data_IF_355810883948
#
_entry.id   IF_355810883948
#
_cell.length_a   1.000
_cell.length_b   1.000
_cell.length_c   1.000
_cell.angle_alpha   90.00
_cell.angle_beta   90.00
_cell.angle_gamma   90.00
#
_symmetry.space_group_name_H-M   'P 1'
#
loop_
_entity.id
_entity.type
_entity.pdbx_description
1 polymer ?
#
# COMPACT_ATOMS: atom_id res chain seq x y z
N UNK A 1 -5.16 -27.74 32.73
CA UNK A 1 -3.67 -28.27 32.92
C UNK A 1 -3.20 -27.24 31.53
N UNK A 2 -2.53 -25.96 32.58
CA UNK A 2 -1.56 -25.02 31.49
C UNK A 2 -0.40 -25.08 31.28
N UNK A 3 -0.57 -25.18 29.79
CA UNK A 3 1.64 -25.45 29.67
C UNK A 3 1.75 -23.56 29.93
N UNK A 4 3.36 -23.99 30.73
CA UNK A 4 3.78 -22.59 31.15
C UNK A 4 4.17 -21.63 29.28
N UNK A 5 3.89 -20.86 29.21
CA UNK A 5 4.58 -19.97 27.71
C UNK A 5 5.74 -19.90 28.47
N UNK A 6 6.67 -20.30 26.96
CA UNK A 6 7.84 -20.32 27.34
C UNK A 6 8.31 -18.35 27.51
N UNK A 7 9.12 -18.58 28.66
CA UNK A 7 10.03 -17.25 29.11
C UNK A 7 10.25 -16.39 27.83
N UNK A 8 9.97 -14.93 28.00
CA UNK A 8 10.45 -14.26 26.80
C UNK A 8 12.04 -14.31 26.98
N UNK A 9 13.29 -15.00 25.75
CA UNK A 9 14.29 -15.19 25.69
C UNK A 9 14.92 -13.60 25.98
N UNK A 10 15.45 -13.68 27.62
CA UNK A 10 16.31 -12.90 28.32
C UNK A 10 17.63 -12.83 28.24
N UNK A 11 18.26 -13.52 26.82
CA UNK A 11 19.21 -13.36 26.41
C UNK A 11 19.82 -12.50 25.07
N UNK A 12 19.71 -11.08 25.78
CA UNK A 12 20.35 -10.07 24.87
C UNK A 12 22.24 -10.81 24.33
N UNK A 13 21.97 -11.64 23.22
CA UNK A 13 22.87 -11.85 22.42
C UNK A 13 22.85 -10.54 21.41
N UNK A 14 23.99 -9.70 21.80
CA UNK A 14 24.08 -8.72 20.69
C UNK A 14 24.13 -8.76 19.02
N UNK A 15 22.66 -8.88 18.65
CA UNK A 15 22.46 -9.38 17.55
C UNK A 15 22.96 -8.81 16.23
N UNK A 16 23.66 -7.74 16.62
CA UNK A 16 24.48 -7.15 15.89
C UNK A 16 25.87 -8.10 15.57
N UNK A 17 26.14 -8.82 16.27
CA UNK A 17 27.49 -9.55 16.37
C UNK A 17 27.86 -10.42 14.99
N UNK A 18 26.40 -11.30 14.90
CA UNK A 18 26.45 -12.43 13.88
C UNK A 18 26.78 -11.54 12.34
N UNK A 19 25.78 -10.65 12.41
CA UNK A 19 25.68 -9.80 11.09
C UNK A 19 26.99 -8.82 10.79
N UNK A 20 27.38 -8.62 11.82
CA UNK A 20 28.88 -8.15 11.29
C UNK A 20 30.01 -8.96 11.02
N UNK A 21 30.14 -9.96 12.01
CA UNK A 21 30.99 -11.14 11.18
C UNK A 21 30.48 -11.56 9.93
N UNK A 22 29.08 -11.83 9.59
CA UNK A 22 28.82 -12.01 8.04
C UNK A 22 28.94 -11.39 6.99
N UNK A 23 28.68 -10.18 7.35
CA UNK A 23 29.48 -8.82 6.50
C UNK A 23 31.05 -8.76 6.51
N UNK A 24 31.91 -8.94 7.55
CA UNK A 24 33.06 -9.40 7.29
C UNK A 24 33.98 -10.00 6.72
N UNK A 25 32.93 -11.54 7.09
CA UNK A 25 33.87 -12.88 6.56
C UNK A 25 33.06 -12.50 4.32
N UNK A 26 31.91 -12.20 4.26
CA UNK A 26 31.66 -11.49 2.72
C UNK A 26 32.33 -10.40 2.12
N UNK A 27 33.09 -9.84 2.82
CA UNK A 27 33.92 -8.34 2.50
C UNK A 27 35.33 -9.48 2.17
N UNK A 28 36.12 -10.49 2.88
CA UNK A 28 36.95 -11.14 2.99
C UNK A 28 36.99 -12.03 1.57
N UNK A 29 35.64 -12.48 1.51
CA UNK A 29 35.90 -13.78 0.33
C UNK A 29 35.86 -12.44 -0.95
N UNK A 30 34.90 -11.40 -0.98
CA UNK A 30 35.12 -10.47 -1.98
C UNK A 30 36.43 -9.52 -2.14
N UNK A 31 37.36 -9.76 -1.19
CA UNK A 31 38.16 -8.92 -1.36
C UNK A 31 39.06 -9.79 -2.23
N UNK A 32 39.61 -11.62 -1.70
CA UNK A 32 40.04 -12.10 -2.27
C UNK A 32 39.91 -12.15 -4.04
N UNK A 33 38.17 -12.45 -4.18
CA UNK A 33 38.14 -12.25 -5.79
C UNK A 33 38.41 -10.86 -6.21
N UNK A 34 38.43 -10.04 -5.68
CA UNK A 34 39.18 -9.14 -6.76
C UNK A 34 40.52 -8.91 -6.80
N UNK A 35 41.53 -9.63 -5.80
CA UNK A 35 42.87 -9.98 -6.05
C UNK A 35 42.96 -10.69 -7.05
N UNK A 36 42.05 -11.79 -7.23
CA UNK A 36 42.43 -12.49 -8.81
C UNK A 36 42.20 -12.38 -9.46
N UNK A 37 40.82 -11.46 -10.07
CA UNK A 37 40.15 -10.69 -11.06
C UNK A 37 40.22 -9.08 -10.83
N UNK A 38 41.12 -8.48 -11.20
CA UNK A 38 41.17 -6.97 -11.07
C UNK A 38 39.95 -6.03 -11.49
N UNK A 39 39.07 -6.62 -12.22
CA UNK A 39 37.80 -5.64 -12.88
C UNK A 39 36.66 -6.16 -11.70
N UNK A 40 36.56 -6.81 -10.60
CA UNK A 40 35.88 -6.76 -10.04
C UNK A 40 36.12 -6.55 -8.26
N UNK A 41 37.05 -5.34 -8.50
CA UNK A 41 37.65 -4.80 -7.95
C UNK A 41 36.11 -3.72 -6.94
N UNK A 42 34.92 -3.37 -7.61
CA UNK A 42 34.37 -2.75 -7.03
C UNK A 42 33.58 -4.02 -6.29
N UNK A 43 33.41 -5.02 -5.49
CA UNK A 43 32.77 -5.97 -5.06
C UNK A 43 33.38 -5.75 -4.34
N UNK A 44 34.47 -5.59 -3.01
CA UNK A 44 34.61 -5.33 -1.72
C UNK A 44 34.13 -3.95 -1.69
N UNK A 45 34.00 -3.03 -2.17
CA UNK A 45 33.27 -1.70 -2.18
C UNK A 45 31.73 -1.97 -1.74
N UNK A 46 31.56 -2.23 -2.62
CA UNK A 46 29.70 -3.04 -2.50
C UNK A 46 29.36 -3.54 -1.75
N UNK A 47 30.17 -4.51 -1.30
CA UNK A 47 29.27 -4.99 0.42
C UNK A 47 29.95 -4.44 1.49
N UNK A 48 30.98 -3.91 1.41
CA UNK A 48 30.67 -2.54 2.28
C UNK A 48 29.68 -1.82 2.91
N UNK A 49 29.59 -0.88 1.45
CA UNK A 49 28.32 -0.27 1.48
C UNK A 49 27.15 -1.07 1.81
N UNK A 50 26.77 -1.74 1.28
CA UNK A 50 25.11 -2.81 1.48
C UNK A 50 25.23 -3.27 2.88
N UNK A 51 26.50 -3.58 3.34
CA UNK A 51 26.48 -4.28 5.34
C UNK A 51 26.44 -2.92 5.53
N UNK A 52 27.57 -1.96 5.30
CA UNK A 52 27.10 -0.74 6.63
C UNK A 52 25.80 -0.31 6.34
N UNK A 53 24.98 -0.21 5.03
CA UNK A 53 23.55 0.38 5.11
C UNK A 53 22.91 -0.63 6.05
N UNK A 54 23.05 -2.30 5.89
CA UNK A 54 22.30 -2.91 6.21
C UNK A 54 22.62 -3.03 7.71
N UNK A 55 23.49 -2.93 8.49
CA UNK A 55 24.12 -2.53 9.77
C UNK A 55 23.10 -1.57 10.68
N UNK A 56 22.98 -0.47 9.63
CA UNK A 56 22.83 0.80 9.94
C UNK A 56 21.10 0.77 10.17
N UNK A 57 20.51 0.23 8.96
CA UNK A 57 19.20 -0.14 9.19
C UNK A 57 18.89 -1.10 10.31
N UNK A 58 19.46 -2.04 10.40
CA UNK A 58 18.94 -2.78 11.35
C UNK A 58 19.00 -1.67 12.69
N UNK A 59 20.75 -1.04 12.96
CA UNK A 59 20.11 -0.16 14.58
C UNK A 59 19.14 0.76 14.54
N UNK A 60 18.42 1.28 13.14
CA UNK A 60 17.63 2.35 13.03
C UNK A 60 16.39 1.93 12.21
N UNK A 61 15.55 0.43 12.52
CA UNK A 61 14.71 -0.02 11.70
C UNK A 61 13.57 0.45 11.38
N UNK A 62 13.20 1.04 12.45
CA UNK A 62 11.92 2.71 12.15
C UNK A 62 12.09 3.68 11.51
N UNK A 63 13.35 3.67 11.61
CA UNK A 63 13.62 5.42 10.71
C UNK A 63 13.71 4.94 9.50
N UNK A 64 13.94 3.66 9.00
CA UNK A 64 14.18 3.28 7.42
C UNK A 64 13.22 2.83 6.98
N UNK A 65 12.25 2.26 7.97
CA UNK A 65 10.77 1.56 7.66
C UNK A 65 10.21 3.18 6.99
N UNK A 66 9.60 4.03 8.08
CA UNK A 66 9.56 5.21 7.96
C UNK A 66 10.26 6.00 6.91
N UNK A 67 11.25 6.22 6.61
CA UNK A 67 12.00 6.84 5.43
C UNK A 67 11.39 6.09 4.07
N UNK A 68 11.42 4.82 3.95
CA UNK A 68 10.93 4.47 3.27
C UNK A 68 9.66 4.45 2.38
N UNK A 69 8.64 4.20 3.73
CA UNK A 69 7.21 4.72 3.92
C UNK A 69 7.37 6.20 2.73
N UNK A 70 7.76 7.22 3.34
CA UNK A 70 7.71 8.23 2.89
C UNK A 70 8.81 8.49 1.50
N UNK A 71 9.42 7.84 0.90
CA UNK A 71 9.71 7.33 -0.34
C UNK A 71 8.63 6.99 -1.27
N UNK A 72 8.09 5.97 -1.06
CA UNK A 72 7.03 5.28 -0.97
C UNK A 72 5.75 6.00 -1.94
N UNK A 73 5.80 6.89 -0.67
CA UNK A 73 4.09 7.77 -0.48
C UNK A 73 4.54 8.86 -1.51
N UNK A 74 5.90 9.63 -1.69
CA UNK A 74 6.28 10.53 -2.60
C UNK A 74 6.56 9.95 -3.95
N UNK A 75 6.17 9.02 -4.39
CA UNK A 75 6.66 8.13 -5.50
C UNK A 75 7.51 8.42 -6.85
N UNK A 76 8.80 8.50 -6.20
CA UNK A 76 9.93 9.01 -6.85
C UNK A 76 9.92 7.82 -8.05
N UNK A 77 9.42 6.83 -7.79
CA UNK A 77 9.76 5.79 -9.27
C UNK A 77 9.35 6.65 -9.98
N UNK A 78 7.89 7.38 -10.10
CA UNK A 78 7.49 7.96 -11.45
C UNK A 78 7.99 9.02 -11.60
N UNK A 79 8.33 9.87 -10.67
CA UNK A 79 9.72 10.90 -11.29
C UNK A 79 11.20 10.75 -11.58
N UNK A 80 11.40 9.56 -11.54
CA UNK A 80 12.26 8.86 -12.15
C UNK A 80 12.26 8.52 -13.32
N UNK A 81 11.06 7.81 -13.62
CA UNK A 81 10.35 7.25 -15.11
C UNK A 81 10.19 8.05 -16.00
N UNK A 82 10.05 9.21 -15.65
CA UNK A 82 9.41 10.58 -16.69
C UNK A 82 11.11 11.07 -17.36
N UNK A 83 12.15 11.18 -16.40
CA UNK A 83 13.53 11.53 -16.22
C UNK A 83 14.18 10.33 -17.02
N UNK A 84 14.62 9.49 -16.81
CA UNK A 84 14.94 8.31 -17.21
C UNK A 84 14.40 6.81 -18.61
N UNK A 85 12.79 7.61 -18.80
CA UNK A 85 12.30 6.96 -19.92
C UNK A 85 11.71 5.80 -19.03
N UNK A 86 10.92 5.02 -19.75
CA UNK A 86 9.99 3.97 -19.00
C UNK A 86 10.76 2.71 -19.11
N UNK A 87 11.83 1.93 -19.49
CA UNK A 87 12.32 0.70 -19.93
C UNK A 87 12.68 0.91 -18.41
N UNK A 88 13.36 2.11 -17.51
CA UNK A 88 13.65 1.79 -16.42
C UNK A 88 12.69 1.42 -15.08
N UNK A 89 11.30 2.03 -15.19
CA UNK A 89 10.35 1.96 -14.71
C UNK A 89 10.14 0.53 -14.14
N UNK A 90 9.51 -0.52 -14.40
CA UNK A 90 9.45 -1.28 -13.86
C UNK A 90 10.45 -2.07 -12.99
N UNK A 91 11.70 -1.91 -13.31
CA UNK A 91 12.80 -2.31 -12.30
C UNK A 91 12.95 -1.60 -11.01
N UNK A 92 12.39 -0.50 -11.10
CA UNK A 92 12.82 0.55 -9.96
C UNK A 92 11.32 0.07 -9.45
N UNK A 93 10.17 0.21 -9.69
CA UNK A 93 9.21 -0.89 -8.90
C UNK A 93 9.79 -1.36 -8.35
N UNK A 94 9.65 -2.55 -8.60
CA UNK A 94 10.55 -4.08 -8.08
C UNK A 94 11.37 -3.82 -7.22
N UNK A 95 12.24 -2.83 -7.52
CA UNK A 95 13.88 -2.23 -6.71
C UNK A 95 12.84 -1.91 -4.76
N UNK A 96 11.71 -0.69 -5.59
CA UNK A 96 11.13 -0.01 -4.58
C UNK A 96 9.92 -1.39 -3.10
N UNK A 97 9.58 -2.15 -4.40
CA UNK A 97 9.15 -3.51 -3.46
C UNK A 97 9.62 -4.29 -2.56
N UNK A 98 11.13 -4.64 -3.73
CA UNK A 98 11.89 -5.93 -2.69
C UNK A 98 12.62 -5.25 -1.62
N UNK A 99 12.60 -3.98 -1.54
CA UNK A 99 12.81 -2.93 -0.51
C UNK A 99 12.09 -3.18 1.07
N UNK A 100 10.63 -3.32 1.04
CA UNK A 100 10.12 -3.30 1.58
C UNK A 100 10.31 -5.09 1.93
N UNK A 101 10.35 -5.89 1.28
CA UNK A 101 10.79 -7.05 1.71
C UNK A 101 11.58 -7.54 2.73
N UNK A 102 12.91 -6.46 2.47
CA UNK A 102 14.13 -6.62 2.85
C UNK A 102 14.57 -6.16 4.86
N UNK A 103 13.49 -4.89 4.41
CA UNK A 103 12.95 -4.14 5.47
C UNK A 103 12.06 -4.69 6.45
N UNK A 104 11.13 -5.56 5.82
CA UNK A 104 10.36 -6.75 6.88
C UNK A 104 11.43 -7.87 7.16
N UNK A 105 12.32 -8.29 6.58
CA UNK A 105 13.34 -8.84 7.34
C UNK A 105 13.64 -9.03 8.12
N UNK A 106 14.52 -7.16 8.02
CA UNK A 106 14.90 -6.91 9.25
C UNK A 106 14.20 -6.97 10.38
N UNK A 107 12.85 -6.64 10.20
CA UNK A 107 12.33 -6.71 11.13
C UNK A 107 11.98 -7.80 11.71
N UNK A 108 12.06 -8.76 11.40
CA UNK A 108 12.19 -10.21 11.67
C UNK A 108 13.36 -10.03 12.79
N UNK A 109 14.14 -10.24 12.19
CA UNK A 109 15.58 -10.16 12.68
C UNK A 109 15.39 -9.25 14.21
N UNK A 110 15.26 -8.28 13.96
CA UNK A 110 15.08 -7.19 15.20
C UNK A 110 13.86 -7.59 16.49
N UNK A 111 12.76 -7.94 15.58
CA UNK A 111 11.69 -8.17 16.74
C UNK A 111 11.57 -9.62 17.04
N UNK A 112 11.79 -10.42 15.83
CA UNK A 112 11.67 -11.59 16.24
C UNK A 112 10.12 -12.20 15.28
N UNK A 113 10.17 -13.31 14.73
CA UNK A 113 9.14 -13.86 13.64
C UNK A 113 7.47 -13.79 14.49
N UNK A 114 6.96 -13.88 14.01
CA UNK A 114 5.45 -13.74 13.73
C UNK A 114 4.55 -14.62 12.68
N UNK A 115 3.83 -15.82 13.29
CA UNK A 115 3.50 -16.46 12.86
C UNK A 115 1.89 -16.26 12.06
N UNK A 116 2.00 -15.47 10.77
CA UNK A 116 0.50 -15.20 10.49
C UNK A 116 0.12 -16.05 9.43
N UNK A 117 -0.53 -17.07 10.18
CA UNK A 117 -0.95 -18.09 8.85
C UNK A 117 -1.98 -17.72 8.08
N UNK A 118 -2.57 -16.41 8.18
CA UNK A 118 -3.96 -16.35 7.42
C UNK A 118 -3.62 -14.36 6.44
N UNK A 119 -1.58 -14.76 6.29
CA UNK A 119 -1.89 -13.71 6.10
C UNK A 119 -1.84 -13.59 4.35
N UNK A 120 -2.52 -12.44 3.41
CA UNK A 120 -3.12 -13.14 2.42
C UNK A 120 -2.00 -12.94 0.84
N UNK A 121 -0.71 -12.63 1.44
CA UNK A 121 0.37 -13.01 0.35
C UNK A 121 0.72 -14.49 0.62
N UNK A 122 -0.10 -15.23 1.37
CA UNK A 122 0.34 -16.33 0.86
C UNK A 122 -0.67 -17.03 -0.18
N UNK A 123 -1.70 -16.66 -0.56
CA UNK A 123 -2.54 -16.82 -1.45
C UNK A 123 -1.61 -16.51 -2.75
N UNK A 124 -0.59 -15.18 -3.32
CA UNK A 124 0.21 -15.00 -3.88
C UNK A 124 0.97 -16.22 -4.48
N UNK A 125 1.39 -16.73 -3.44
CA UNK A 125 2.42 -17.96 -3.33
C UNK A 125 2.07 -18.95 -3.66
N UNK A 126 1.12 -19.29 -3.30
CA UNK A 126 -0.01 -20.44 -3.90
C UNK A 126 -0.06 -20.42 -5.13
N UNK A 127 -0.55 -18.92 -5.68
CA UNK A 127 -1.12 -18.66 -7.40
C UNK A 127 0.02 -18.63 -7.93
N UNK A 128 1.14 -18.17 -7.74
CA UNK A 128 2.68 -18.56 -8.09
C UNK A 128 3.09 -20.18 -8.61
N UNK A 129 2.59 -21.05 -7.31
CA UNK A 129 3.21 -22.31 -7.72
C UNK A 129 2.21 -23.31 -8.25
N UNK A 130 0.57 -22.64 -8.83
CA UNK A 130 -0.13 -23.29 -9.93
C UNK A 130 0.52 -22.73 -10.89
N UNK A 131 0.77 -21.18 -11.09
CA UNK A 131 1.02 -21.22 -12.79
C UNK A 131 2.48 -21.67 -13.27
N UNK A 132 3.35 -21.98 -12.15
CA UNK A 132 4.58 -22.84 -12.94
C UNK A 132 3.92 -24.51 -12.94
N UNK A 133 2.97 -25.03 -12.54
CA UNK A 133 3.20 -25.97 -12.54
C UNK A 133 2.08 -26.36 -13.47
N UNK A 134 1.11 -25.83 -13.43
CA UNK A 134 -0.58 -25.69 -14.83
C UNK A 134 0.08 -24.78 -15.79
N UNK A 135 0.82 -24.43 -15.92
CA UNK A 135 1.84 -23.22 -17.24
C UNK A 135 1.38 -22.07 -16.91
N UNK A 136 1.68 -20.94 -17.66
CA UNK A 136 1.80 -19.22 -17.35
C UNK A 136 1.07 -19.00 -18.70
N UNK A 137 0.53 -17.67 -18.48
CA UNK A 137 0.15 -17.18 -19.90
C UNK A 137 1.47 -16.93 -21.16
N UNK A 138 0.74 -17.42 -22.59
CA UNK A 138 1.73 -17.28 -23.21
C UNK A 138 2.79 -15.66 -23.35
N UNK A 139 1.91 -14.93 -22.82
CA UNK A 139 3.07 -13.36 -23.08
C UNK A 139 3.65 -13.47 -21.42
N UNK A 140 3.77 -14.11 -20.63
CA UNK A 140 4.34 -14.43 -19.59
C UNK A 140 5.16 -15.35 -19.23
N UNK A 141 6.86 -14.42 -19.10
CA UNK A 141 8.01 -15.12 -18.52
C UNK A 141 7.95 -15.50 -17.46
N UNK A 142 8.85 -16.87 -16.76
CA UNK A 142 8.76 -17.07 -15.22
C UNK A 142 9.54 -15.76 -14.53
N UNK A 143 10.07 -15.17 -15.12
CA UNK A 143 11.09 -14.29 -14.30
C UNK A 143 10.04 -12.97 -14.17
N UNK A 144 9.14 -12.30 -15.14
CA UNK A 144 8.32 -11.67 -15.25
C UNK A 144 7.22 -12.05 -14.15
N UNK A 145 6.38 -13.57 -14.00
CA UNK A 145 5.95 -13.86 -12.90
C UNK A 145 6.62 -13.49 -11.53
N UNK A 146 7.80 -13.98 -11.42
CA UNK A 146 9.00 -13.57 -10.31
C UNK A 146 8.85 -12.33 -9.43
N UNK A 147 8.47 -11.39 -10.87
CA UNK A 147 8.63 -10.15 -9.88
C UNK A 147 7.39 -9.43 -9.99
N UNK A 148 6.26 -10.01 -10.25
CA UNK A 148 4.97 -9.69 -10.20
C UNK A 148 4.69 -10.02 -8.77
N UNK A 149 5.05 -11.88 -8.37
CA UNK A 149 4.64 -12.06 -6.86
C UNK A 149 5.19 -11.46 -5.89
N UNK A 150 6.68 -10.80 -6.56
CA UNK A 150 7.26 -10.24 -4.82
C UNK A 150 6.79 -8.66 -5.04
N UNK A 151 5.88 -7.76 -6.18
CA UNK A 151 5.12 -6.76 -6.02
C UNK A 151 4.07 -7.18 -5.60
N UNK A 152 3.51 -8.36 -5.23
CA UNK A 152 2.07 -8.85 -4.81
C UNK A 152 2.18 -9.36 -3.24
N UNK A 153 3.44 -9.71 -3.15
CA UNK A 153 3.72 -10.51 -1.89
C UNK A 153 4.15 -9.12 -0.49
N UNK A 154 5.07 -8.09 -1.23
CA UNK A 154 5.76 -7.05 -0.62
C UNK A 154 4.96 -6.27 0.63
N UNK A 155 3.42 -6.25 -0.12
CA UNK A 155 2.72 -5.08 1.13
C UNK A 155 2.61 -6.19 2.45
N UNK A 156 2.29 -7.14 2.36
CA UNK A 156 1.86 -7.97 3.50
C UNK A 156 3.15 -8.44 4.33
N UNK A 157 4.24 -8.11 4.13
CA UNK A 157 5.32 -8.97 3.97
C UNK A 157 6.12 -8.24 5.80
N UNK A 158 5.49 -7.24 6.55
CA UNK A 158 5.63 -6.94 7.50
C UNK A 158 4.85 -7.64 8.68
N UNK A 159 3.51 -8.36 7.96
CA UNK A 159 2.36 -8.98 8.74
C UNK A 159 3.47 -10.34 9.34
N UNK A 160 4.62 -10.52 9.06
CA UNK A 160 5.24 -11.62 9.67
C UNK A 160 6.15 -11.37 10.55
N UNK A 161 6.22 -10.38 10.88
CA UNK A 161 7.32 -9.96 12.02
C UNK A 161 6.36 -9.14 13.49
N UNK A 162 7.37 -9.24 14.62
CA UNK A 162 6.63 -9.21 15.72
C UNK A 162 7.08 -7.69 15.72
N UNK A 163 5.97 -6.44 15.62
CA UNK A 163 6.46 -5.36 15.56
C UNK A 163 6.12 -4.88 17.09
N UNK A 164 6.72 -3.59 16.98
CA UNK A 164 6.94 -2.35 18.47
C UNK A 164 6.04 -1.60 18.41
N UNK A 165 5.58 -1.31 19.91
CA UNK A 165 4.33 -0.30 19.36
C UNK A 165 5.26 1.21 18.86
N UNK A 166 6.10 1.23 19.28
CA UNK A 166 6.83 2.70 18.62
C UNK A 166 7.27 2.74 17.22
N UNK A 167 7.33 1.47 16.69
CA UNK A 167 7.11 1.25 14.97
C UNK A 167 5.95 1.03 14.44
N UNK A 168 4.89 0.83 15.21
CA UNK A 168 3.11 1.09 14.96
C UNK A 168 3.00 2.11 14.91
N UNK A 169 3.51 2.97 15.80
CA UNK A 169 3.25 4.47 15.90
C UNK A 169 3.40 5.16 15.30
N UNK A 170 4.62 5.03 14.67
CA UNK A 170 5.76 5.56 13.75
C UNK A 170 4.88 5.69 12.50
N UNK A 171 4.90 4.46 12.01
CA UNK A 171 4.17 3.74 10.28
C UNK A 171 2.74 4.75 10.62
N UNK A 172 1.89 4.49 11.23
CA UNK A 172 0.61 5.20 11.40
C UNK A 172 0.82 6.73 10.94
N UNK A 173 1.86 7.43 12.03
CA UNK A 173 1.48 8.29 11.65
C UNK A 173 2.41 9.12 10.91
N UNK A 174 3.17 8.14 10.12
CA UNK A 174 3.61 8.72 8.67
C UNK A 174 3.13 8.42 7.32
N UNK A 175 2.05 7.23 7.82
CA UNK A 175 0.87 7.52 6.76
C UNK A 175 0.17 8.69 6.55
N UNK A 176 -0.07 9.46 8.03
CA UNK A 176 -0.75 10.87 7.44
C UNK A 176 -0.42 12.21 6.86
N UNK A 177 0.85 11.51 7.58
CA UNK A 177 1.72 13.38 6.62
C UNK A 177 2.29 12.38 5.23
N UNK A 178 2.56 11.19 4.28
CA UNK A 178 2.61 11.01 2.80
C UNK A 178 1.62 11.89 2.06
N UNK A 179 0.37 12.79 2.45
CA UNK A 179 -0.73 13.37 1.37
C UNK A 179 0.09 14.74 1.33
N UNK A 180 0.55 15.29 2.39
CA UNK A 180 1.07 16.81 2.56
C UNK A 180 2.38 16.69 2.54
N UNK A 181 3.25 15.59 2.64
CA UNK A 181 4.78 15.77 2.00
C UNK A 181 4.62 15.65 0.22
N UNK A 182 3.65 14.65 -0.48
CA UNK A 182 3.89 14.48 -1.73
C UNK A 182 3.23 15.99 -2.24
N UNK A 183 2.52 16.59 -1.56
CA UNK A 183 1.49 18.23 -1.91
C UNK A 183 3.07 19.03 -2.04
N UNK A 184 3.76 19.41 -1.30
CA UNK A 184 4.73 20.37 -0.46
C UNK A 184 5.71 20.24 -1.53
N UNK A 185 6.17 18.77 -1.77
CA UNK A 185 7.07 18.54 -2.57
C UNK A 185 7.08 18.64 -3.93
N UNK A 186 5.62 18.16 -4.57
CA UNK A 186 5.03 18.72 -5.79
C UNK A 186 4.83 20.13 -5.88
N UNK A 187 4.26 20.88 -5.07
CA UNK A 187 4.95 22.35 -5.30
C UNK A 187 5.77 22.84 -5.20
N UNK A 188 6.80 22.69 -4.31
CA UNK A 188 8.23 22.79 -4.81
C UNK A 188 8.81 22.72 -5.96
N UNK A 189 8.75 21.69 -6.81
CA UNK A 189 9.05 21.32 -8.01
C UNK A 189 8.71 21.94 -9.31
N UNK A 190 7.17 22.53 -8.75
CA UNK A 190 6.23 22.99 -9.56
C UNK A 190 7.15 24.37 -9.85
N UNK A 191 7.43 25.21 -8.43
CA UNK A 191 8.06 26.42 -8.19
C UNK A 191 9.29 26.46 -8.88
N UNK A 192 10.25 25.19 -8.85
CA UNK A 192 11.64 25.21 -9.47
C UNK A 192 11.19 24.98 -10.93
N UNK A 193 10.27 25.32 -11.58
CA UNK A 193 10.04 25.02 -13.18
C UNK A 193 10.33 23.12 -13.44
N UNK A 194 9.85 22.28 -12.54
CA UNK A 194 10.73 21.04 -12.73
C UNK A 194 9.66 20.01 -13.41
N UNK A 195 8.35 20.52 -12.89
CA UNK A 195 6.83 19.69 -12.93
C UNK A 195 6.17 20.44 -12.48
N UNK A 196 4.90 20.12 -13.62
CA UNK A 196 3.19 20.80 -13.10
C UNK A 196 3.00 19.85 -11.81
N UNK A 197 2.12 20.79 -10.50
CA UNK A 197 1.93 20.25 -9.59
C UNK A 197 -0.11 19.80 -9.83
N UNK A 198 -0.48 20.44 -11.07
CA UNK A 198 -1.67 19.98 -11.24
C UNK A 198 -1.19 19.15 -12.65
N UNK A 199 -2.05 18.62 -12.99
CA UNK A 199 -2.23 17.17 -14.62
C UNK A 199 -3.47 17.43 -15.03
N UNK A 200 -4.01 17.86 -15.85
CA UNK A 200 -4.79 17.64 -16.75
C UNK A 200 -4.63 15.87 -17.43
N UNK A 201 -5.99 15.29 -16.87
CA UNK A 201 -6.50 14.19 -16.99
C UNK A 201 -7.61 14.13 -17.25
N UNK A 202 -9.02 14.53 -18.08
CA UNK A 202 -10.28 14.81 -18.17
C UNK A 202 -10.68 15.90 -17.37
N UNK A 203 -9.55 16.82 -17.20
CA UNK A 203 -9.73 17.68 -15.70
C UNK A 203 -8.72 18.21 -15.27
N UNK A 204 -8.39 19.16 -14.92
CA UNK A 204 -7.07 19.53 -13.63
C UNK A 204 -7.34 18.36 -12.61
N UNK A 205 -6.17 18.01 -12.12
CA UNK A 205 -5.98 16.99 -10.70
C UNK A 205 -4.64 17.63 -10.00
N UNK A 206 -4.99 17.92 -9.31
CA UNK A 206 -3.70 17.57 -8.47
C UNK A 206 -3.01 15.91 -8.31
N UNK A 207 -1.27 16.42 -8.48
CA UNK A 207 -0.56 15.24 -8.76
C UNK A 207 0.29 14.76 -7.66
N UNK A 208 0.24 16.58 -6.83
CA UNK A 208 1.69 16.26 -5.86
C UNK A 208 3.28 15.88 -6.60
N UNK A 209 3.80 14.66 -5.78
CA UNK A 209 5.68 14.39 -6.49
C UNK A 209 5.17 13.39 -7.68
N UNK A 210 3.67 12.75 -7.73
CA UNK A 210 3.47 11.37 -8.65
C UNK A 210 2.55 11.73 -9.46
N UNK A 211 1.48 10.59 -9.19
CA UNK A 211 0.23 10.79 -9.88
C UNK A 211 -0.94 11.03 -9.15
N UNK A 212 -2.10 11.49 -9.62
CA UNK A 212 -3.08 12.01 -8.94
C UNK A 212 -4.24 11.00 -8.30
N UNK A 213 -4.12 9.35 -8.83
CA UNK A 213 -4.89 8.25 -8.64
C UNK A 213 -3.98 7.55 -6.97
N UNK A 214 -2.58 7.76 -7.27
CA UNK A 214 -1.72 7.19 -5.87
C UNK A 214 -1.75 8.31 -4.72
N UNK A 215 -1.81 9.43 -4.73
CA UNK A 215 -2.28 10.83 -4.20
C UNK A 215 -3.25 10.40 -3.47
N UNK A 216 -4.42 9.94 -4.53
CA UNK A 216 -5.69 9.88 -3.98
C UNK A 216 -5.83 8.44 -3.07
N UNK A 217 -4.81 7.36 -3.33
CA UNK A 217 -5.22 6.41 -2.42
C UNK A 217 -4.42 6.50 -1.17
N UNK A 218 -2.89 7.39 -1.12
CA UNK A 218 -2.57 7.72 0.29
C UNK A 218 -3.74 8.93 0.97
N UNK A 219 -3.76 9.59 0.42
CA UNK A 219 -5.23 10.33 1.07
C UNK A 219 -6.20 9.58 1.78
N UNK A 220 -6.80 8.46 1.27
CA UNK A 220 -7.26 7.39 1.82
C UNK A 220 -6.91 6.53 2.94
N UNK A 221 -5.60 6.30 2.78
CA UNK A 221 -5.09 5.41 4.05
C UNK A 221 -5.02 6.39 4.96
N UNK A 222 -4.57 7.49 4.92
CA UNK A 222 -4.19 9.41 5.92
C UNK A 222 -5.23 9.65 6.24
N UNK A 223 -6.86 9.60 5.69
CA UNK A 223 -7.75 9.58 6.26
C UNK A 223 -8.09 8.53 7.33
N UNK A 224 -8.07 7.22 7.15
CA UNK A 224 -7.86 6.14 7.90
C UNK A 224 -6.97 6.20 9.37
N UNK A 225 -5.91 6.52 8.90
CA UNK A 225 -4.75 6.65 10.21
C UNK A 225 -5.51 7.72 11.15
N UNK A 226 -5.93 8.93 10.24
CA UNK A 226 -6.56 10.19 11.54
C UNK A 226 -8.51 9.91 11.92
N UNK A 227 -8.70 8.60 11.46
CA UNK A 227 -9.86 8.38 12.30
C UNK A 227 -9.19 7.38 13.67
N UNK A 228 -8.43 6.72 13.01
CA UNK A 228 -7.70 5.78 14.47
C UNK A 228 -6.93 6.41 15.56
N UNK A 229 -6.07 7.79 15.28
CA UNK A 229 -5.52 8.11 16.17
C UNK A 229 -6.25 9.40 16.72
N UNK A 230 -7.27 10.59 15.80
CA UNK A 230 -8.70 11.15 16.53
C UNK A 230 -9.52 10.61 17.52
N UNK A 231 -9.73 8.90 17.23
CA UNK A 231 -10.68 8.30 18.22
C UNK A 231 -9.66 7.36 19.67
N UNK A 232 -8.90 7.86 19.43
CA UNK A 232 -8.02 7.06 20.36
C UNK A 232 -7.44 8.35 21.09
N UNK A 233 -6.90 9.24 20.78
CA UNK A 233 -6.45 10.81 21.61
C UNK A 233 -7.00 12.01 21.65
N UNK A 234 -8.17 12.17 20.97
CA UNK A 234 -9.17 13.14 20.77
C UNK A 234 -8.94 14.44 21.07
N UNK A 235 -7.60 14.85 20.08
CA UNK A 235 -6.27 15.80 19.71
C UNK A 235 -7.29 16.48 18.40
N UNK A 236 -7.46 17.84 18.65
CA UNK A 236 -7.95 18.85 17.36
C UNK A 236 -7.19 18.30 16.03
N UNK A 237 -5.98 18.32 16.18
CA UNK A 237 -4.93 17.94 15.65
C UNK A 237 -5.53 17.39 14.74
N UNK A 238 -5.43 16.25 14.70
CA UNK A 238 -6.01 15.13 14.07
C UNK A 238 -7.33 15.16 12.97
N UNK A 239 -8.15 16.27 13.37
CA UNK A 239 -9.64 16.47 12.97
C UNK A 239 -8.63 17.75 11.62
N UNK A 240 -7.84 18.28 12.12
CA UNK A 240 -7.10 19.26 10.98
C UNK A 240 -6.60 18.72 9.76
N UNK A 241 -5.56 17.33 10.22
CA UNK A 241 -5.14 17.06 9.27
C UNK A 241 -5.93 15.83 8.78
N UNK A 242 -7.50 15.10 9.39
CA UNK A 242 -8.68 14.56 8.29
C UNK A 242 -8.87 15.53 7.41
N UNK A 243 -9.62 17.00 8.17
CA UNK A 243 -9.94 17.70 6.58
C UNK A 243 -8.81 18.25 6.01
N UNK A 244 -7.60 18.29 5.88
CA UNK A 244 -6.32 18.70 5.02
C UNK A 244 -6.06 17.56 3.97
N UNK A 245 -6.32 16.24 4.66
CA UNK A 245 -6.32 14.96 3.94
C UNK A 245 -7.25 15.07 2.58
N UNK A 246 -8.77 15.24 3.33
CA UNK A 246 -9.79 15.50 2.73
C UNK A 246 -9.82 16.72 1.62
N UNK A 247 -9.22 17.33 1.79
CA UNK A 247 -9.33 18.67 0.56
C UNK A 247 -8.24 18.15 -0.40
N UNK A 248 -6.98 17.56 0.01
CA UNK A 248 -6.03 17.27 -0.83
C UNK A 248 -6.43 15.83 -1.89
N UNK A 249 -7.96 15.17 -0.97
CA UNK A 249 -8.10 14.18 -1.42
C UNK A 249 -9.30 14.55 -2.94
N UNK A 250 -9.98 15.84 -2.57
CA UNK A 250 -11.15 16.36 -3.61
C UNK A 250 -10.17 16.60 -4.37
N UNK A 251 -9.46 17.45 -4.33
CA UNK A 251 -8.27 17.98 -5.82
C UNK A 251 -7.41 17.04 -6.53
N UNK A 252 -7.57 15.58 -6.19
CA UNK A 252 -7.26 15.07 -7.13
C UNK A 252 -8.33 14.46 -7.92
N UNK A 253 -9.48 14.53 -7.59
CA UNK A 253 -10.31 14.51 -8.91
C UNK A 253 -10.53 12.98 -8.64
N UNK A 254 -10.59 12.01 -7.40
CA UNK A 254 -10.49 10.34 -7.82
C UNK A 254 -11.98 9.93 -7.06
N UNK A 255 -12.76 10.07 -7.50
CA UNK A 255 -14.43 9.35 -7.20
C UNK A 255 -14.31 8.94 -5.92
N UNK A 256 -13.74 6.98 -6.64
CA UNK A 256 -14.17 6.19 -5.74
C UNK A 256 -13.45 6.10 -4.67
N UNK A 257 -11.99 6.83 -4.29
CA UNK A 257 -11.43 6.89 -3.47
C UNK A 257 -12.41 7.61 -2.11
N UNK A 258 -12.65 9.06 -2.91
CA UNK A 258 -13.20 9.88 -2.26
C UNK A 258 -14.84 9.52 -1.98
N UNK A 259 -15.38 8.84 -2.41
CA UNK A 259 -16.71 8.23 -1.44
C UNK A 259 -16.35 6.99 -0.61
N UNK A 260 -15.67 6.05 -0.98
CA UNK A 260 -14.74 5.53 0.45
C UNK A 260 -14.65 6.31 1.78
N UNK A 261 -13.85 7.21 1.27
CA UNK A 261 -13.22 8.26 2.29
C UNK A 261 -14.76 8.86 3.06
N UNK A 262 -15.57 9.21 2.51
CA UNK A 262 -16.85 10.00 3.24
C UNK A 262 -17.54 8.76 3.79
N UNK A 263 -18.10 7.52 3.00
CA UNK A 263 -18.52 6.40 3.46
C UNK A 263 -18.10 5.99 5.10
N UNK A 264 -16.98 5.52 5.17
CA UNK A 264 -15.83 5.01 6.08
C UNK A 264 -15.76 6.13 7.52
N UNK A 265 -15.64 7.63 6.85
CA UNK A 265 -15.84 9.11 7.68
C UNK A 265 -17.00 8.87 8.70
N UNK A 266 -18.07 9.22 7.89
CA UNK A 266 -19.26 8.87 7.65
C UNK A 266 -20.36 7.75 8.89
N UNK A 267 -19.99 6.56 8.01
CA UNK A 267 -20.30 5.57 9.43
C UNK A 267 -19.73 5.94 10.81
N UNK A 268 -17.96 5.92 10.75
CA UNK A 268 -17.25 6.19 11.79
C UNK A 268 -18.09 7.48 13.00
N UNK A 269 -17.98 8.29 12.49
CA UNK A 269 -18.83 9.55 13.05
C UNK A 269 -20.07 9.43 14.18
N UNK A 270 -20.90 8.46 12.83
CA UNK A 270 -22.27 8.05 13.54
C UNK A 270 -22.19 7.10 14.16
N UNK A 271 -22.24 6.08 14.23
CA UNK A 271 -21.75 4.59 14.86
C UNK A 271 -20.53 4.08 15.89
N UNK A 272 -19.38 4.69 15.60
CA UNK A 272 -18.86 3.85 16.58
C UNK A 272 -18.46 4.98 17.77
N UNK A 273 -18.32 4.13 18.89
CA UNK A 273 -17.99 4.83 19.56
C UNK A 273 -16.67 5.26 20.29
N UNK A 274 -16.47 6.32 21.05
CA UNK A 274 -14.98 6.63 21.75
C UNK A 274 -15.38 7.63 22.55
N UNK A 275 -14.59 7.41 23.74
CA UNK A 275 -14.54 8.25 25.38
C UNK A 275 -13.55 9.24 24.74
N UNK A 276 -12.72 9.08 24.14
CA UNK A 276 -11.40 10.19 23.82
C UNK A 276 -12.20 11.44 22.92
N UNK A 277 -13.29 10.69 22.19
CA UNK A 277 -14.10 11.60 21.10
C UNK A 277 -15.53 11.58 21.37
N UNK A 278 -16.09 12.27 22.05
CA UNK A 278 -17.37 11.97 22.38
C UNK A 278 -18.15 12.97 21.36
N UNK A 279 -19.72 12.32 21.47
CA UNK A 279 -20.22 12.53 20.59
C UNK A 279 -20.82 13.90 20.43
N UNK A 280 -20.69 14.72 21.29
CA UNK A 280 -20.89 16.52 20.89
C UNK A 280 -20.05 16.72 20.93
N UNK A 281 -18.85 16.52 20.61
CA UNK A 281 -17.74 16.76 19.13
C UNK A 281 -17.29 16.72 18.25
N UNK A 282 -18.23 15.43 17.24
CA UNK A 282 -18.69 14.91 16.17
C UNK A 282 -20.28 15.71 15.74
N UNK A 283 -20.88 16.68 16.48
CA UNK A 283 -21.65 17.24 16.06
C UNK A 283 -21.23 18.19 14.98
N UNK A 284 -20.24 19.05 14.97
CA UNK A 284 -20.01 20.14 14.05
C UNK A 284 -19.35 19.55 13.03
N UNK A 285 -18.46 18.64 12.80
CA UNK A 285 -18.09 18.11 11.73
C UNK A 285 -19.03 17.68 10.77
N UNK A 286 -19.73 16.96 11.13
CA UNK A 286 -21.34 16.63 10.64
C UNK A 286 -21.88 17.41 10.36
N UNK A 287 -22.30 18.74 11.07
CA UNK A 287 -23.16 20.16 10.63
C UNK A 287 -22.33 20.60 9.80
N UNK A 288 -21.19 20.50 9.77
CA UNK A 288 -20.76 21.75 8.27
C UNK A 288 -20.06 20.56 7.17
N UNK A 289 -20.40 19.42 7.05
CA UNK A 289 -20.13 18.04 6.03
C UNK A 289 -21.28 18.35 5.53
N UNK A 290 -22.73 18.38 6.41
CA UNK A 290 -23.97 18.51 5.64
C UNK A 290 -24.04 19.90 4.99
N UNK A 291 -23.70 20.93 5.55
CA UNK A 291 -23.57 21.99 4.55
C UNK A 291 -22.72 22.32 3.51
N UNK A 292 -21.69 21.94 3.72
CA UNK A 292 -20.62 22.30 2.77
C UNK A 292 -21.19 21.50 1.38
N UNK A 293 -21.77 20.01 1.47
CA UNK A 293 -21.94 18.94 0.68
C UNK A 293 -23.04 19.26 -0.43
N UNK A 294 -24.00 20.33 -0.19
CA UNK A 294 -25.02 21.05 -0.99
C UNK A 294 -24.23 22.41 -1.58
N UNK A 295 -23.20 22.95 -0.37
CA UNK A 295 -22.98 24.28 -0.89
C UNK A 295 -21.74 23.78 -2.26
N UNK A 296 -20.66 22.76 -1.74
CA UNK A 296 -19.82 22.09 -2.82
C UNK A 296 -20.76 21.83 -4.24
N UNK A 297 -22.39 20.83 -4.42
CA UNK A 297 -22.75 20.78 -5.20
C UNK A 297 -23.36 22.06 -6.10
N UNK A 298 -23.69 23.12 -5.50
CA UNK A 298 -24.45 24.31 -6.28
C UNK A 298 -22.62 24.54 -7.22
N UNK A 299 -21.76 24.80 -6.16
CA UNK A 299 -20.92 25.46 -6.90
C UNK A 299 -20.34 24.34 -7.85
N UNK A 300 -20.61 23.35 -8.03
CA UNK A 300 -20.29 22.16 -8.89
C UNK A 300 -20.51 22.85 -10.53
N UNK A 301 -21.46 23.65 -10.46
CA UNK A 301 -21.80 23.90 -12.10
C UNK A 301 -21.16 25.38 -12.04
N UNK A 302 -20.20 25.79 -11.08
CA UNK A 302 -19.14 26.89 -11.71
C UNK A 302 -17.72 26.41 -11.99
N UNK A 303 -17.44 25.36 -11.21
CA UNK A 303 -16.00 24.99 -11.03
C UNK A 303 -15.87 23.85 -11.85
N UNK A 304 -16.53 23.52 -13.34
CA UNK A 304 -16.55 22.56 -14.48
C UNK A 304 -14.84 21.97 -14.60
N UNK A 305 -14.15 22.99 -14.36
CA UNK A 305 -12.43 22.93 -14.85
C UNK A 305 -12.03 21.60 -13.81
N UNK A 306 -12.47 21.34 -12.51
CA UNK A 306 -11.82 20.37 -11.73
C UNK A 306 -12.56 19.23 -11.74
N UNK A 307 -11.94 18.54 -12.41
CA UNK A 307 -12.58 17.09 -12.91
C UNK A 307 -13.85 16.55 -12.19
N UNK A 308 -13.69 16.38 -10.88
CA UNK A 308 -15.10 16.05 -9.98
C UNK A 308 -16.25 16.66 -10.64
N UNK A 309 -16.26 18.16 -10.47
CA UNK A 309 -17.34 18.92 -10.83
C UNK A 309 -18.05 18.41 -12.10
N UNK A 310 -16.62 18.39 -13.06
CA UNK A 310 -17.09 17.86 -14.50
C UNK A 310 -18.03 16.62 -14.64
N UNK A 311 -17.58 16.11 -13.42
CA UNK A 311 -18.23 14.77 -13.85
C UNK A 311 -19.49 14.27 -13.27
N UNK A 312 -20.37 15.54 -12.17
CA UNK A 312 -21.11 15.26 -11.29
C UNK A 312 -22.45 16.17 -12.54
N UNK A 313 -22.07 16.78 -13.36
CA UNK A 313 -22.68 17.61 -14.26
C UNK A 313 -23.00 17.11 -15.57
N UNK A 314 -21.90 15.98 -15.65
CA UNK A 314 -22.31 15.67 -17.41
C UNK A 314 -22.89 14.73 -17.06
N UNK A 315 -24.05 13.71 -17.87
CA UNK A 315 -24.00 12.25 -17.97
C UNK A 315 -23.20 11.36 -18.18
N UNK A 316 -21.29 11.58 -17.97
CA UNK A 316 -20.86 11.35 -18.62
C UNK A 316 -20.59 10.13 -17.12
N UNK A 317 -21.14 9.29 -16.57
CA UNK A 317 -21.60 8.13 -15.59
C UNK A 317 -20.59 7.02 -16.05
N UNK A 318 -20.26 6.77 -17.04
CA UNK A 318 -19.42 5.98 -17.56
C UNK A 318 -18.01 5.29 -16.51
N UNK A 319 -17.82 4.25 -16.74
CA UNK A 319 -17.02 3.59 -16.21
C UNK A 319 -15.74 4.33 -16.21
N UNK A 320 -15.26 5.18 -17.23
CA UNK A 320 -14.46 5.67 -17.49
C UNK A 320 -14.03 4.85 -18.73
N UNK A 321 -14.51 4.41 -19.63
CA UNK A 321 -14.14 2.98 -20.10
C UNK A 321 -13.35 1.71 -19.91
N UNK A 322 -13.21 1.92 -18.59
CA UNK A 322 -13.07 0.32 -18.12
C UNK A 322 -13.83 -0.49 -18.13
N UNK A 323 -15.02 -0.74 -18.53
CA UNK A 323 -15.94 -2.04 -19.30
C UNK A 323 -15.58 -2.50 -20.44
N UNK A 324 -14.62 -1.49 -21.46
CA UNK A 324 -13.79 -1.65 -22.25
C UNK A 324 -12.69 -3.10 -22.68
N UNK A 325 -12.36 -2.69 -21.38
CA UNK A 325 -10.98 -3.47 -21.12
C UNK A 325 -11.53 -5.08 -20.62
N UNK A 326 -13.24 -4.86 -19.54
CA UNK A 326 -12.67 -6.65 -19.18
C UNK A 326 -13.20 -7.54 -19.63
N UNK A 327 -13.94 -7.50 -20.73
CA UNK A 327 -14.18 -8.85 -22.26
C UNK A 327 -12.96 -9.58 -22.27
N UNK A 328 -11.21 -8.94 -22.70
CA UNK A 328 -10.38 -9.72 -23.06
C UNK A 328 -10.13 -10.04 -21.41
N UNK A 329 -9.93 -9.72 -20.24
CA UNK A 329 -10.08 -10.34 -19.32
C UNK A 329 -10.94 -11.51 -18.57
N UNK A 330 -12.29 -11.36 -19.17
CA UNK A 330 -13.33 -12.65 -19.26
C UNK A 330 -12.62 -13.96 -19.84
N UNK A 331 -12.62 -13.49 -20.82
CA UNK A 331 -12.30 -14.57 -21.94
C UNK A 331 -10.61 -14.95 -21.33
N UNK A 332 -9.94 -14.39 -21.14
CA UNK A 332 -8.41 -15.05 -20.59
C UNK A 332 -8.87 -16.06 -19.33
N UNK A 333 -9.51 -15.62 -18.54
CA UNK A 333 -10.30 -15.80 -17.16
C UNK A 333 -11.45 -17.64 -17.67
N UNK A 334 -12.23 -17.45 -18.73
CA UNK A 334 -12.88 -18.50 -18.82
C UNK A 334 -11.77 -19.80 -19.45
N UNK A 335 -10.70 -19.29 -20.12
CA UNK A 335 -9.65 -20.14 -20.60
C UNK A 335 -9.19 -21.01 -19.85
N UNK A 336 -9.13 -20.66 -18.25
CA UNK A 336 -8.28 -20.96 -17.30
C UNK A 336 -8.86 -20.98 -16.07
N UNK A 337 -10.21 -21.69 -15.82
CA UNK A 337 -11.25 -21.54 -14.82
C UNK A 337 -10.88 -22.03 -13.23
N UNK A 338 -9.39 -22.87 -13.41
CA UNK A 338 -9.57 -23.22 -11.96
C UNK A 338 -8.37 -22.61 -11.52
N UNK A 339 -7.20 -22.87 -11.98
CA UNK A 339 -6.05 -22.24 -11.43
C UNK A 339 -5.56 -20.70 -11.67
N UNK A 340 -5.93 -20.75 -13.00
CA UNK A 340 -5.93 -18.89 -14.00
C UNK A 340 -4.35 -19.34 -14.45
N UNK A 341 -3.63 -17.62 -14.92
CA UNK A 341 -2.42 -18.20 -15.34
C UNK A 341 -1.11 -17.94 -14.87
N UNK A 342 -1.08 -17.80 -13.75
CA UNK A 342 -0.17 -17.51 -12.98
C UNK A 342 -0.01 -15.82 -12.57
N UNK A 343 0.62 -15.52 -11.53
CA UNK A 343 0.75 -14.47 -11.08
C UNK A 343 1.31 -13.05 -11.97
N UNK A 344 0.64 -12.57 -12.68
CA UNK A 344 1.28 -11.36 -13.12
C UNK A 344 0.76 -11.44 -14.43
N UNK A 345 -0.13 -12.83 -14.71
CA UNK A 345 -0.77 -12.51 -16.21
C UNK A 345 -1.91 -11.65 -16.62
N UNK A 346 -1.97 -10.85 -15.50
CA UNK A 346 -3.24 -9.45 -15.82
C UNK A 346 -2.61 -8.66 -16.36
N UNK A 347 -1.37 -8.43 -16.69
CA UNK A 347 -0.48 -7.83 -17.17
C UNK A 347 0.18 -7.87 -18.75
N UNK A 348 -0.50 -8.80 -18.87
CA UNK A 348 0.12 -9.59 -20.06
C UNK A 348 -1.37 -9.74 -21.00
N UNK A 349 -2.17 -9.35 -20.62
CA UNK A 349 -3.71 -9.43 -21.34
C UNK A 349 -3.82 -8.30 -21.82
N UNK A 350 -3.23 -7.81 -22.07
CA UNK A 350 -3.72 -6.13 -23.06
C UNK A 350 -2.10 -5.17 -23.15
N UNK A 351 -1.68 -5.47 -24.54
CA UNK A 351 -0.74 -4.92 -24.94
C UNK A 351 -0.32 -3.43 -24.29
N UNK A 352 0.52 -2.76 -24.31
CA UNK A 352 0.59 -1.70 -23.38
C UNK A 352 0.44 -0.49 -25.20
N UNK A 353 0.85 -1.09 -26.47
CA UNK A 353 1.30 -0.45 -27.41
C UNK A 353 -0.04 -1.08 -28.11
N UNK A 354 -0.89 -1.46 -27.27
CA UNK A 354 -2.21 -1.73 -28.43
C UNK A 354 -2.91 -0.29 -28.35
N UNK A 355 -3.92 -0.11 -29.05
CA UNK A 355 -4.67 0.77 -29.77
C UNK A 355 -5.96 0.65 -28.76
N UNK A 356 -6.71 0.10 -27.79
CA UNK A 356 -7.36 0.02 -26.22
C UNK A 356 -6.85 0.16 -25.32
N UNK A 357 -5.23 -0.15 -25.52
CA UNK A 357 -4.83 0.62 -24.40
C UNK A 357 -4.11 2.38 -24.64
N UNK A 358 -3.97 2.66 -26.07
CA UNK A 358 -3.91 3.52 -26.06
C UNK A 358 -5.18 4.60 -25.84
N UNK A 359 -6.86 4.25 -26.27
CA UNK A 359 -7.58 5.18 -26.12
C UNK A 359 -8.08 5.47 -24.74
N UNK A 360 -8.26 3.99 -24.06
CA UNK A 360 -8.45 3.81 -22.26
C UNK A 360 -7.04 4.81 -21.58
N UNK A 361 -5.78 4.81 -21.77
CA UNK A 361 -4.83 5.34 -21.61
C UNK A 361 -4.38 4.41 -20.66
N UNK A 362 -5.09 3.20 -20.24
CA UNK A 362 -4.91 2.09 -19.15
C UNK A 362 -4.47 0.79 -20.11
N UNK A 363 -3.91 -0.47 -19.79
CA UNK A 363 -4.06 -1.65 -19.75
C UNK A 363 -3.98 -2.91 -18.56
N UNK A 364 -4.51 -2.22 -17.17
CA UNK A 364 -4.92 -2.76 -16.60
C UNK A 364 -6.41 -3.45 -16.37
N UNK A 365 -6.47 -4.31 -15.62
CA UNK A 365 -8.16 -4.66 -15.56
C UNK A 365 -9.02 -3.38 -14.83
N UNK A 366 -8.24 -2.88 -14.14
CA UNK A 366 -9.23 -2.04 -12.79
C UNK A 366 -10.65 -2.33 -11.45
N UNK A 367 -10.03 -4.01 -11.96
CA UNK A 367 -10.93 -4.73 -10.82
C UNK A 367 -10.40 -6.21 -10.49
N UNK A 368 -10.02 -6.19 -9.57
CA UNK A 368 -9.27 -6.95 -8.46
C UNK A 368 -9.47 -8.23 -8.68
N UNK A 369 -10.77 -8.35 -8.42
CA UNK A 369 -11.49 -9.86 -8.48
C UNK A 369 -11.25 -10.24 -9.86
N UNK A 370 -11.82 -9.38 -11.03
CA UNK A 370 -11.45 -10.07 -12.29
C UNK A 370 -9.97 -10.41 -12.77
N UNK A 371 -8.72 -9.65 -12.44
CA UNK A 371 -7.29 -9.73 -12.17
C UNK A 371 -6.99 -11.06 -11.65
N UNK A 372 -7.79 -11.40 -10.14
CA UNK A 372 -7.83 -12.52 -9.46
C UNK A 372 -7.92 -13.90 -10.34
N UNK A 373 -9.06 -13.51 -11.10
CA UNK A 373 -9.74 -14.79 -11.95
C UNK A 373 -8.85 -15.09 -13.16
N UNK A 374 -8.26 -14.07 -13.07
CA UNK A 374 -6.94 -14.20 -14.51
C UNK A 374 -5.49 -14.75 -13.84
N UNK A 375 -5.28 -14.66 -12.71
CA UNK A 375 -3.99 -14.81 -12.35
C UNK A 375 -4.33 -16.32 -11.87
N UNK A 376 -5.18 -16.57 -11.01
CA UNK A 376 -4.98 -17.77 -9.88
C UNK A 376 -6.57 -18.63 -10.41
N UNK A 377 -7.04 -18.51 -10.80
CA UNK A 377 -8.55 -18.76 -11.46
C UNK A 377 -9.56 -18.68 -9.99
N UNK A 378 -10.63 -19.70 -10.02
CA UNK A 378 -11.46 -19.34 -9.24
C UNK A 378 -10.78 -19.94 -7.61
N UNK A 379 -9.76 -20.88 -7.63
CA UNK A 379 -9.41 -21.60 -6.71
C UNK A 379 -8.53 -20.58 -6.18
N UNK A 380 -7.24 -19.55 -6.62
CA UNK A 380 -6.76 -18.74 -6.31
C UNK A 380 -7.25 -17.86 -5.89
N UNK A 381 -7.90 -16.82 -6.63
CA UNK A 381 -9.31 -16.18 -5.91
C UNK A 381 -10.03 -16.25 -4.50
N UNK A 382 -10.99 -17.70 -4.76
CA UNK A 382 -10.95 -18.09 -3.66
C UNK A 382 -10.45 -18.06 -2.21
N UNK A 383 -9.20 -18.51 -2.37
CA UNK A 383 -8.21 -18.82 -1.20
C UNK A 383 -7.84 -17.14 -0.80
N UNK A 384 -7.45 -16.22 -1.61
CA UNK A 384 -7.08 -14.79 -1.40
C UNK A 384 -8.34 -14.08 -0.89
N UNK A 385 -9.52 -13.86 -1.19
CA UNK A 385 -10.44 -13.89 -0.55
C UNK A 385 -10.74 -14.26 1.55
N UNK A 386 -10.60 -15.44 0.81
CA UNK A 386 -10.71 -16.50 2.34
C UNK A 386 -9.41 -16.24 3.32
N UNK A 387 -8.48 -16.21 2.97
CA UNK A 387 -7.51 -15.60 3.68
C UNK A 387 -7.75 -13.81 4.09
N UNK A 388 -8.19 -13.09 3.64
CA UNK A 388 -8.66 -11.27 3.62
C UNK A 388 -9.78 -11.99 4.22
N UNK A 389 -10.45 -12.36 4.35
CA UNK A 389 -11.16 -12.56 5.79
C UNK A 389 -11.53 -13.01 7.07
N UNK A 390 -10.53 -14.17 6.82
CA UNK A 390 -9.96 -14.73 7.87
C UNK A 390 -8.98 -13.74 9.15
N UNK A 391 -8.11 -13.31 8.00
CA UNK A 391 -6.92 -11.92 8.75
C UNK A 391 -7.54 -10.72 8.94
N UNK A 392 -8.41 -10.48 8.74
CA UNK A 392 -9.12 -8.95 9.13
C UNK A 392 -9.85 -9.99 10.24
N UNK A 393 -10.90 -11.09 10.36
CA UNK A 393 -11.10 -11.18 11.35
C UNK A 393 -10.48 -11.27 12.75
N UNK A 394 -9.22 -12.48 11.89
CA UNK A 394 -8.40 -12.79 13.19
C UNK A 394 -7.15 -11.42 13.82
N UNK A 395 -7.27 -10.24 13.43
CA UNK A 395 -6.45 -9.39 13.56
C UNK A 395 -7.17 -8.10 14.30
N UNK A 396 -8.46 -7.93 13.72
CA UNK A 396 -9.44 -6.95 14.46
C UNK A 396 -9.89 -7.84 15.92
N UNK A 397 -10.10 -9.17 15.74
CA UNK A 397 -10.48 -9.45 16.83
C UNK A 397 -10.15 -9.13 18.63
N UNK A 398 -8.57 -9.03 18.32
CA UNK A 398 -7.49 -8.08 19.71
C UNK A 398 -7.37 -6.81 19.54
N UNK A 399 -8.27 -6.21 18.61
CA UNK A 399 -8.08 -4.46 18.91
C UNK A 399 -9.31 -4.24 19.74
N UNK A 400 -9.07 -3.20 20.31
CA UNK A 400 -10.65 -2.39 21.39
C UNK A 400 -11.29 -2.35 20.21
N UNK A 401 -12.68 -1.73 20.72
CA UNK A 401 -13.75 -1.52 20.52
C UNK A 401 -13.95 -0.65 19.44
N UNK A 402 -13.36 0.10 19.57
CA UNK A 402 -13.24 1.80 18.58
C UNK A 402 -12.52 1.10 17.09
N UNK A 403 -11.40 0.87 17.46
CA UNK A 403 -10.25 0.22 16.12
C UNK A 403 -10.71 -0.37 15.71
N UNK A 404 -11.69 -1.88 15.82
CA UNK A 404 -12.38 -3.05 15.71
C UNK A 404 -13.25 -2.28 14.23
N UNK A 405 -13.74 -1.47 15.40
CA UNK A 405 -15.11 -0.88 14.23
C UNK A 405 -15.16 -0.59 13.17
N UNK A 406 -13.76 1.00 13.62
CA UNK A 406 -13.18 1.55 11.88
C UNK A 406 -12.26 0.34 11.28
N UNK A 407 -11.58 -0.27 11.42
CA UNK A 407 -10.86 -1.64 10.68
C UNK A 407 -11.57 -2.21 9.68
N UNK A 408 -12.64 -3.00 10.47
CA UNK A 408 -13.87 -3.14 9.41
C UNK A 408 -14.27 -2.46 8.74
N UNK A 409 -15.03 -1.20 8.62
CA UNK A 409 -15.65 -0.36 8.17
C UNK A 409 -14.57 0.21 6.55
N UNK A 410 -13.28 -0.41 7.09
CA UNK A 410 -12.14 0.19 6.21
C UNK A 410 -11.74 -0.89 5.50
N UNK A 411 -12.27 -2.39 6.11
CA UNK A 411 -12.02 -3.24 4.99
C UNK A 411 -12.87 -3.25 4.34
N UNK A 412 -13.94 -2.73 4.57
CA UNK A 412 -15.27 -3.47 3.72
C UNK A 412 -15.13 -2.23 2.45
N UNK A 413 -14.78 -1.11 2.84
CA UNK A 413 -14.10 -0.20 1.46
C UNK A 413 -13.71 -0.66 0.75
N UNK A 414 -12.51 -1.08 1.43
CA UNK A 414 -11.24 -2.05 0.74
C UNK A 414 -11.95 -3.13 -0.51
N UNK A 415 -12.22 -3.75 0.16
CA UNK A 415 -13.45 -5.02 -0.34
C UNK A 415 -14.04 -4.51 -1.97
N UNK A 416 -15.00 -3.54 -1.58
CA UNK A 416 -15.81 -2.40 -2.70
C UNK A 416 -15.13 -1.69 -3.65
N UNK A 417 -13.90 -0.65 -3.12
CA UNK A 417 -12.82 -0.42 -4.14
C UNK A 417 -11.86 -1.38 -4.73
N UNK A 418 -11.45 -2.52 -4.54
CA UNK A 418 -10.89 -3.91 -5.35
C UNK A 418 -11.81 -4.06 -6.39
N UNK A 419 -13.00 -3.85 -6.54
CA UNK A 419 -14.41 -4.07 -7.59
C UNK A 419 -13.63 -2.99 -8.78
N UNK A 420 -12.96 -1.66 -7.80
CA UNK A 420 -13.44 -0.93 -8.79
C UNK A 420 -12.13 0.01 -9.39
N UNK A 421 -10.76 -0.12 -8.94
CA UNK A 421 -9.83 -0.12 -9.32
C UNK A 421 -8.53 -1.55 -8.83
N UNK A 422 -7.21 -0.72 -9.03
CA UNK A 422 -5.90 -2.17 -8.80
C UNK A 422 -5.64 -1.58 -7.34
N UNK A 423 -6.25 -2.17 -6.30
CA UNK A 423 -5.55 -1.88 -5.34
C UNK A 423 -4.63 -2.40 -4.15
N UNK A 424 -4.53 -3.92 -4.56
CA UNK A 424 -3.41 -4.79 -4.30
C UNK A 424 -1.97 -4.91 -5.25
N UNK A 425 -2.07 -4.03 -6.10
CA UNK A 425 -0.61 -3.84 -7.18
C UNK A 425 0.01 -2.78 -6.95
N UNK A 426 -0.58 -1.73 -6.65
CA UNK A 426 -0.04 -0.38 -7.06
C UNK A 426 0.80 -0.37 -5.57
N UNK A 427 1.88 0.75 -5.82
CA UNK A 427 2.23 1.28 -4.52
C UNK A 427 1.27 1.69 -3.45
N UNK A 428 0.14 2.37 -3.33
CA UNK A 428 -0.26 2.50 -2.57
C UNK A 428 -0.85 1.30 -2.23
N UNK A 429 -0.74 0.10 -1.92
CA UNK A 429 -0.93 -1.12 -1.38
C UNK A 429 0.08 -1.05 -0.18
N UNK A 430 1.15 -0.88 -0.74
CA UNK A 430 2.58 -0.77 0.12
C UNK A 430 2.17 -0.17 1.71
N UNK A 431 1.75 0.97 1.28
CA UNK A 431 1.66 2.20 2.64
C UNK A 431 0.15 1.95 3.00
N UNK A 432 -0.56 0.92 2.38
CA UNK A 432 -2.02 0.72 2.96
C UNK A 432 -1.84 -0.37 3.78
N UNK A 433 -0.84 -1.29 3.58
CA UNK A 433 -0.74 -2.41 4.21
C UNK A 433 0.06 -2.53 5.09
N UNK A 434 1.40 -1.60 5.47
CA UNK A 434 2.01 -0.81 6.19
C UNK A 434 1.46 -0.62 7.43
N UNK A 435 0.30 0.45 7.15
CA UNK A 435 -0.49 1.31 8.09
C UNK A 435 -1.43 0.00 8.53
N UNK A 436 -2.31 -0.80 8.02
CA UNK A 436 -2.93 -2.22 8.43
C UNK A 436 -2.00 -3.19 9.71
N UNK A 437 -0.69 -2.99 8.89
CA UNK A 437 -0.15 -4.53 9.76
C UNK A 437 0.09 -3.40 11.19
N UNK A 438 0.81 -2.03 11.26
CA UNK A 438 0.75 -1.36 12.51
C UNK A 438 -0.13 -1.43 13.38
N UNK A 439 -1.63 -0.97 12.63
CA UNK A 439 -2.79 -0.76 13.60
C UNK A 439 -2.59 -2.42 13.97
N UNK A 440 -2.75 -3.31 13.53
CA UNK A 440 -3.10 -5.14 13.92
C UNK A 440 -2.15 -4.76 15.13
N UNK A 441 -0.23 -4.74 15.18
CA UNK A 441 0.31 -4.74 15.80
C UNK A 441 0.46 -4.09 17.01
N UNK A 442 -0.49 -2.84 17.39
CA UNK A 442 -0.76 -2.34 18.65
C UNK A 442 -1.46 -2.77 18.88
N UNK A 443 -2.90 -3.53 18.84
CA UNK A 443 -3.91 -4.70 19.72
C UNK A 443 -3.35 -5.93 20.06
N UNK A 444 -1.82 -6.43 19.25
CA UNK A 444 -1.54 -7.32 19.59
C UNK A 444 -0.60 -6.86 20.97
N UNK A 445 0.02 -5.90 21.09
CA UNK A 445 0.52 -5.99 22.50
C UNK A 445 -0.09 -4.95 23.39
N UNK A 446 -1.37 -4.50 23.65
CA UNK A 446 -2.09 -4.00 24.39
C UNK A 446 -2.50 -5.54 25.26
N UNK A 447 -2.45 -6.46 24.31
CA UNK A 447 -3.22 -7.70 25.14
C UNK A 447 -2.10 -8.52 26.02
N UNK A 448 -1.27 -8.39 25.60
CA UNK A 448 0.05 -8.83 26.09
C UNK A 448 0.32 -8.00 27.87
N UNK A 449 -0.04 -6.62 27.48
CA UNK A 449 0.31 -5.86 28.68
C UNK A 449 -0.77 -6.15 29.80
N UNK A 450 -2.34 -6.68 29.46
CA UNK A 450 -2.97 -6.75 29.96
C UNK A 450 -2.97 -7.99 30.52
N UNK A 451 -2.40 -8.75 30.64
CA UNK A 451 -2.01 -10.17 30.70
C UNK A 451 -0.56 -10.78 31.51
N UNK A 452 0.04 -9.61 31.96
CA UNK A 452 1.18 -9.56 32.57
C UNK A 452 1.09 -8.72 33.58
#
# INVERSE_FOLDING_TARGET
>A
MRLPLPTPWSGRFDQGTPLLLMVGAAFAASAAVAVMVPRWFWLPLGIIAVGGIGILAYRHTIAFCVAWLLIVGATLEMALADTIGLGLYQPVIAAVKATEILLAALCVLRYGPYSDVFNPGLAFLAMFGFGLVHGLHPGLTPVDSLRSLIGSIAPFAFGFSRLSARWARAIVRATIWIPLLSVAGGAALSLAGLRDLFVESGGERLAGLGHPAFLAGFCLAAIYGCLIELYREGLSRWMILLAVNFAILVLTGARAPMAYGVAVTGLTLVFVRSDAFPRRCRILPLLLAACLLPLLLVLAGHLTEVRLFNVLTTEAANLSGRELLWPPFQRSADASPWFGWGVGAGNAIIPPDSELARIIQSWAAHNEYLRMSVEGGQIGRGLLIALFVLWVVHHTRVLCRTDRAIMRLVFLAFAAHAYTDNVLISTTACVFFAFVTAVFARGRLMNTAEVA
#
